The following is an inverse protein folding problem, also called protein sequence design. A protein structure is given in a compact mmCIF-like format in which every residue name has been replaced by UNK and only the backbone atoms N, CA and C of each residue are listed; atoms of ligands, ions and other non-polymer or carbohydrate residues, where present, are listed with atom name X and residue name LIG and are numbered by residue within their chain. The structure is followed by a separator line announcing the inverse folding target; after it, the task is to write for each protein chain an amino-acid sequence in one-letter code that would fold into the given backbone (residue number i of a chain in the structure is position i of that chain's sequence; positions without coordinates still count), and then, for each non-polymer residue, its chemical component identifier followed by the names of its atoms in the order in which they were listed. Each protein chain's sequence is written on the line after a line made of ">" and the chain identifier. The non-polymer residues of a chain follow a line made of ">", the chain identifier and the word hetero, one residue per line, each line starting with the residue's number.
data_IF_720221450565
#
_entry.id   IF_720221450565
#
_cell.length_a   1.000
_cell.length_b   1.000
_cell.length_c   1.000
_cell.angle_alpha   90.00
_cell.angle_beta   90.00
_cell.angle_gamma   90.00
#
_symmetry.space_group_name_H-M   'P 1'
#
loop_
_entity.id
_entity.type
_entity.pdbx_description
1 polymer ?
#
# COMPACT_ATOMS: atom_id res chain seq x y z
N UNK A 1 -0.89 -9.56 22.77
CA UNK A 1 -0.71 -9.81 22.00
C UNK A 1 0.09 -11.09 21.47
N UNK A 2 -0.86 -11.96 21.10
CA UNK A 2 0.40 -13.15 21.47
C UNK A 2 0.22 -13.85 19.53
N UNK A 3 1.58 -13.14 18.56
CA UNK A 3 1.75 -13.65 17.31
C UNK A 3 1.57 -14.67 16.99
N UNK A 4 2.07 -16.17 17.10
CA UNK A 4 1.96 -17.00 16.53
C UNK A 4 0.19 -17.66 16.77
N UNK A 5 -0.47 -17.27 17.94
CA UNK A 5 -1.98 -17.61 17.89
C UNK A 5 -2.81 -16.75 17.03
N UNK A 6 -2.39 -15.86 16.20
CA UNK A 6 -3.20 -14.55 15.65
C UNK A 6 -2.87 -15.24 14.23
N UNK A 7 -1.43 -15.61 14.30
CA UNK A 7 -0.78 -15.69 12.32
C UNK A 7 -1.29 -17.33 12.41
N UNK A 8 -1.81 -18.50 13.20
CA UNK A 8 -2.38 -19.78 13.06
C UNK A 8 -3.82 -19.17 12.61
N UNK A 9 -4.53 -18.27 13.20
CA UNK A 9 -6.13 -18.18 12.84
C UNK A 9 -6.17 -17.52 11.34
N UNK A 10 -5.14 -16.64 11.34
CA UNK A 10 -4.84 -16.01 9.70
C UNK A 10 -4.63 -17.11 8.97
N UNK A 11 -4.07 -18.16 8.91
CA UNK A 11 -3.43 -19.05 8.01
C UNK A 11 -4.82 -19.66 7.68
N UNK A 12 -5.33 -20.41 8.47
CA UNK A 12 -6.74 -20.94 8.71
C UNK A 12 -7.76 -20.45 8.08
N UNK A 13 -8.18 -18.93 8.34
CA UNK A 13 -9.16 -18.65 7.73
C UNK A 13 -9.08 -17.74 6.03
N UNK A 14 -7.91 -17.66 5.72
CA UNK A 14 -7.41 -16.91 4.31
C UNK A 14 -6.99 -17.97 3.26
N UNK A 15 -7.25 -17.86 2.34
CA UNK A 15 -6.17 -18.79 1.26
C UNK A 15 -6.80 -17.71 -0.44
N UNK A 16 -5.35 -17.07 -0.70
CA UNK A 16 -5.61 -16.40 -1.92
C UNK A 16 -6.26 -17.32 -3.31
N UNK A 17 -7.13 -16.82 -3.82
CA UNK A 17 -8.03 -17.29 -4.92
C UNK A 17 -7.24 -17.31 -5.55
N UNK A 18 -5.72 -16.40 -6.07
CA UNK A 18 -5.16 -16.76 -7.21
C UNK A 18 -4.09 -17.79 -7.53
N UNK A 19 -4.04 -18.30 -6.61
CA UNK A 19 -3.79 -19.85 -6.30
C UNK A 19 -3.85 -21.13 -7.26
N UNK A 20 -5.63 -20.71 -7.96
CA UNK A 20 -5.76 -21.84 -8.24
C UNK A 20 -6.19 -21.43 -9.80
N UNK A 21 -5.79 -21.09 -10.33
CA UNK A 21 -5.50 -20.65 -12.02
C UNK A 21 -4.46 -20.12 -12.24
N UNK A 22 -3.55 -20.94 -13.09
CA UNK A 22 -2.26 -20.62 -14.12
C UNK A 22 -2.29 -20.21 -15.42
N UNK A 23 -3.33 -19.17 -15.30
CA UNK A 23 -3.47 -18.21 -16.69
C UNK A 23 -2.54 -17.20 -16.50
N UNK A 24 -1.75 -17.80 -18.36
CA UNK A 24 -0.39 -17.26 -18.13
C UNK A 24 -0.62 -15.80 -18.66
N UNK A 25 -1.64 -15.35 -19.29
CA UNK A 25 -1.95 -13.93 -19.19
C UNK A 25 -2.10 -13.08 -18.59
N UNK A 26 -1.96 -11.91 -18.98
CA UNK A 26 -1.73 -10.57 -18.51
C UNK A 26 -3.47 -9.82 -17.88
N UNK A 27 -3.69 -10.26 -16.94
CA UNK A 27 -4.44 -9.29 -16.40
C UNK A 27 -4.53 -7.72 -16.70
N UNK A 28 -3.40 -7.39 -16.70
CA UNK A 28 -3.26 -5.69 -17.11
C UNK A 28 -3.08 -5.22 -18.41
N UNK A 29 -3.29 -6.45 -19.28
CA UNK A 29 -3.46 -6.06 -21.26
C UNK A 29 -2.36 -6.40 -21.92
N UNK A 30 -1.06 -5.99 -20.89
CA UNK A 30 0.63 -5.92 -21.60
C UNK A 30 1.81 -6.37 -19.97
N UNK A 31 2.54 -6.79 -20.70
CA UNK A 31 3.37 -6.79 -19.65
C UNK A 31 4.37 -5.88 -18.97
N UNK A 32 4.06 -4.43 -20.14
CA UNK A 32 3.77 -3.45 -19.60
C UNK A 32 2.67 -2.77 -18.84
N UNK A 33 2.20 -3.30 -18.78
CA UNK A 33 0.81 -2.84 -17.91
C UNK A 33 1.32 -3.17 -16.33
N UNK A 34 1.56 -4.69 -16.61
CA UNK A 34 2.24 -5.58 -15.45
C UNK A 34 2.67 -4.62 -14.56
N UNK A 35 4.13 -4.84 -15.20
CA UNK A 35 4.75 -3.57 -14.76
C UNK A 35 4.90 -2.48 -13.69
N UNK A 36 3.59 -1.57 -14.72
CA UNK A 36 3.48 -0.54 -13.79
C UNK A 36 2.51 -0.79 -12.57
N UNK A 37 1.65 -2.09 -12.78
CA UNK A 37 0.71 -2.48 -11.71
C UNK A 37 1.94 -2.87 -10.57
N UNK A 38 2.76 -3.64 -10.77
CA UNK A 38 3.78 -3.66 -9.33
C UNK A 38 4.61 -2.57 -9.27
N UNK A 39 5.23 -1.66 -9.89
CA UNK A 39 5.38 -0.74 -9.63
C UNK A 39 4.44 -0.23 -8.25
N UNK A 40 3.65 0.29 -8.33
CA UNK A 40 2.09 0.63 -7.76
C UNK A 40 1.99 -0.36 -6.49
N UNK A 41 1.82 -1.48 -6.22
CA UNK A 41 2.20 -2.25 -4.74
C UNK A 41 3.82 -2.20 -4.58
N UNK A 42 4.76 -1.78 -4.84
CA UNK A 42 5.92 -1.74 -4.28
C UNK A 42 5.81 -0.31 -3.53
N UNK A 43 5.77 0.68 -4.24
CA UNK A 43 5.63 2.24 -3.78
C UNK A 43 4.55 2.37 -2.47
N UNK A 44 3.29 1.54 -2.48
CA UNK A 44 2.61 1.52 -1.61
C UNK A 44 2.91 0.66 -0.31
N UNK A 45 3.86 -0.61 -0.48
CA UNK A 45 4.16 -1.58 0.51
C UNK A 45 5.76 -0.19 1.02
N UNK A 46 6.40 0.00 0.48
CA UNK A 46 7.74 0.71 0.91
C UNK A 46 7.50 1.90 1.78
N UNK A 47 6.44 3.02 0.90
CA UNK A 47 5.58 3.97 1.82
C UNK A 47 5.05 3.39 3.23
N UNK A 48 4.35 2.45 3.02
CA UNK A 48 3.90 1.80 4.37
C UNK A 48 4.96 1.52 5.63
N UNK A 49 5.70 0.33 5.01
CA UNK A 49 6.89 0.22 6.55
C UNK A 49 7.77 1.63 6.15
N UNK A 50 8.12 2.18 5.48
CA UNK A 50 8.82 3.86 5.47
C UNK A 50 7.64 4.15 7.18
N UNK A 51 6.31 4.43 7.06
CA UNK A 51 5.72 5.27 7.64
C UNK A 51 5.90 4.27 9.22
N UNK A 52 5.97 3.19 9.22
CA UNK A 52 5.86 2.03 10.28
C UNK A 52 7.36 2.01 11.16
N UNK A 53 8.33 1.96 10.34
CA UNK A 53 9.74 2.61 10.91
C UNK A 53 9.64 3.59 11.59
N UNK A 54 9.10 4.92 10.75
CA UNK A 54 9.45 6.23 11.12
C UNK A 54 8.37 6.59 12.89
N UNK A 55 7.66 5.65 12.92
CA UNK A 55 6.19 5.67 14.03
C UNK A 55 6.90 5.12 15.03
N UNK A 56 7.31 4.14 14.80
CA UNK A 56 7.61 3.18 16.04
C UNK A 56 8.92 3.79 16.69
N UNK A 57 9.15 3.34 18.26
CA UNK A 57 10.11 3.69 19.11
C UNK A 57 11.06 2.08 19.35
N UNK A 58 10.04 1.06 19.42
CA UNK A 58 10.60 0.00 19.33
C UNK A 58 11.83 -0.55 18.63
N UNK A 59 13.48 -0.75 18.54
CA UNK A 59 14.42 -0.95 18.06
C UNK A 59 14.30 -1.93 17.05
N UNK A 60 13.57 -3.04 17.46
CA UNK A 60 13.80 -4.25 16.51
C UNK A 60 13.06 -4.48 15.34
N UNK A 61 11.34 -3.49 15.59
CA UNK A 61 10.43 -2.93 14.53
C UNK A 61 10.93 -1.95 13.51
N UNK A 62 12.03 -1.29 14.33
CA UNK A 62 12.43 -0.33 13.64
C UNK A 62 13.53 -0.85 12.38
N UNK A 63 13.97 -1.48 12.93
CA UNK A 63 15.14 -2.40 12.12
C UNK A 63 14.54 -3.06 11.10
N UNK A 64 13.43 -3.96 11.20
CA UNK A 64 12.83 -4.71 10.29
C UNK A 64 12.26 -4.14 8.92
N UNK A 65 11.18 -3.32 9.61
CA UNK A 65 10.35 -2.10 8.86
C UNK A 65 11.17 -1.44 8.03
N UNK A 66 12.49 -0.96 8.77
CA UNK A 66 13.32 -0.55 7.52
C UNK A 66 14.22 -1.31 6.45
N UNK A 67 14.37 -2.85 7.08
CA UNK A 67 15.01 -3.53 6.08
C UNK A 67 13.83 -3.97 4.94
N UNK A 68 12.62 -4.11 5.07
CA UNK A 68 11.76 -4.80 4.46
C UNK A 68 11.31 -3.27 3.35
N UNK A 69 11.26 -1.29 3.90
CA UNK A 69 11.16 -0.74 2.88
C UNK A 69 12.27 -0.79 2.10
N UNK A 70 13.19 -0.84 2.27
CA UNK A 70 14.75 -0.95 1.42
C UNK A 70 14.45 -2.52 0.09
N UNK A 71 13.83 -3.19 0.78
CA UNK A 71 13.85 -4.48 -0.33
C UNK A 71 12.54 -3.78 -1.22
N UNK A 72 11.59 -3.37 -0.71
CA UNK A 72 10.24 -3.26 -1.56
C UNK A 72 11.15 -2.37 -2.73
N UNK A 73 12.02 -1.10 -1.95
CA UNK A 73 12.23 0.22 -3.20
C UNK A 73 13.09 -0.88 -3.97
N UNK A 74 13.71 -1.80 -3.77
CA UNK A 74 14.60 -2.62 -4.77
C UNK A 74 13.76 -3.44 -5.69
N UNK A 75 12.48 -3.75 -5.27
CA UNK A 75 11.84 -4.50 -6.16
C UNK A 75 11.05 -3.41 -6.76
N UNK A 76 10.66 -2.36 -6.57
CA UNK A 76 10.35 -1.24 -7.23
C UNK A 76 11.43 -0.88 -8.59
N UNK A 77 12.56 -0.59 -8.38
CA UNK A 77 13.55 -0.32 -9.21
C UNK A 77 13.86 -1.66 -10.20
N UNK A 78 13.67 -3.21 -10.00
CA UNK A 78 13.60 -4.23 -10.60
C UNK A 78 12.39 -4.02 -11.70
N UNK A 79 11.20 -3.52 -11.34
CA UNK A 79 10.21 -3.53 -12.25
C UNK A 79 10.30 -2.40 -12.87
N UNK A 80 10.53 -1.17 -12.47
CA UNK A 80 10.56 0.23 -13.12
C UNK A 80 11.61 -0.24 -14.48
N UNK A 81 12.92 -0.92 -14.19
CA UNK A 81 14.08 -1.18 -15.12
C UNK A 81 13.60 -1.71 -15.72
N UNK A 82 13.21 -2.93 -15.57
CA UNK A 82 12.17 -4.13 -16.48
C UNK A 82 11.24 -3.72 -17.41
N UNK A 83 10.31 -2.49 -16.91
CA UNK A 83 9.37 -1.74 -17.83
C UNK A 83 9.85 -1.14 -19.17
N UNK A 84 11.19 -0.51 -18.94
CA UNK A 84 12.01 0.15 -19.96
C UNK A 84 12.92 -1.22 -20.67
N UNK A 85 13.28 -1.97 -20.05
CA UNK A 85 13.45 -2.88 -21.04
C UNK A 85 12.63 -4.35 -21.65
N UNK A 86 11.35 -4.02 -21.16
CA UNK A 86 10.38 -4.50 -23.12
C UNK A 86 10.50 -4.36 -23.92
N UNK A 87 10.24 -5.22 -25.00
CA UNK A 87 10.22 -4.93 -26.26
C UNK A 87 8.88 -4.35 -26.64
N UNK A 88 7.69 -4.64 -26.08
CA UNK A 88 6.66 -4.06 -26.22
C UNK A 88 6.42 -2.62 -26.74
N UNK A 89 5.38 -2.39 -28.11
CA UNK A 89 4.99 -1.23 -28.10
C UNK A 89 4.71 -0.29 -26.50
N UNK A 90 5.08 0.94 -26.38
CA UNK A 90 4.84 1.88 -25.23
C UNK A 90 3.21 2.00 -25.08
N UNK A 91 3.13 1.81 -23.92
CA UNK A 91 1.47 2.58 -23.34
C UNK A 91 1.17 3.89 -23.89
N UNK A 92 0.12 4.39 -23.91
CA UNK A 92 0.15 5.53 -24.20
C UNK A 92 -0.63 6.06 -22.52
N UNK A 93 0.18 7.36 -21.99
CA UNK A 93 0.25 7.89 -21.20
C UNK A 93 -1.34 7.48 -20.05
N UNK A 94 -2.37 7.58 -21.01
CA UNK A 94 -3.58 7.49 -20.33
C UNK A 94 -3.73 5.97 -19.69
N UNK A 95 -3.21 5.48 -20.55
CA UNK A 95 -3.90 3.26 -19.99
C UNK A 95 -2.88 3.35 -19.16
N UNK A 96 -1.68 3.93 -19.28
CA UNK A 96 -0.57 3.79 -17.65
C UNK A 96 -1.32 4.40 -16.82
N UNK A 97 -1.89 5.44 -16.66
CA UNK A 97 -2.60 6.48 -15.59
C UNK A 97 -4.16 5.03 -15.26
N UNK A 98 -4.70 4.31 -16.27
CA UNK A 98 -5.48 3.58 -15.37
C UNK A 98 -5.33 2.57 -14.68
N UNK A 99 -3.89 1.81 -15.62
CA UNK A 99 -3.67 0.76 -14.99
C UNK A 99 -3.08 1.03 -13.36
N UNK A 100 -2.52 2.22 -13.30
CA UNK A 100 -2.34 2.62 -11.75
C UNK A 100 -2.99 2.91 -10.60
N UNK A 101 -4.73 3.34 -11.59
CA UNK A 101 -5.46 3.91 -10.69
C UNK A 101 -6.28 2.60 -11.02
N UNK A 102 -6.32 1.58 -11.73
CA UNK A 102 -7.18 0.62 -11.54
C UNK A 102 -6.28 -0.86 -9.73
N UNK A 103 -4.96 -0.37 -10.21
CA UNK A 103 -4.39 -0.90 -8.93
C UNK A 103 -4.26 -0.39 -7.70
N UNK A 104 -5.20 1.02 -7.49
CA UNK A 104 -4.62 1.21 -5.95
C UNK A 104 -6.21 1.11 -6.14
N UNK A 105 -7.27 0.86 -6.40
CA UNK A 105 -9.02 0.66 -6.26
C UNK A 105 -8.71 -0.98 -6.18
N UNK A 106 -7.63 -1.70 -6.77
CA UNK A 106 -7.74 -2.88 -5.90
C UNK A 106 -6.92 -3.51 -4.98
N UNK A 107 -6.50 -2.51 -4.27
CA UNK A 107 -6.13 -2.72 -2.55
C UNK A 107 -7.41 -2.62 -1.65
N UNK A 108 -8.45 -3.33 -2.02
CA UNK A 108 -9.25 -3.71 -0.74
C UNK A 108 -9.02 -4.86 -0.65
N UNK A 109 -7.74 -4.51 0.12
CA UNK A 109 -6.99 -6.49 0.06
C UNK A 109 -7.63 -7.09 1.93
N UNK A 110 -8.81 -8.28 1.75
CA UNK A 110 -9.71 -9.00 2.65
C UNK A 110 -8.53 -9.45 3.45
N UNK A 111 -7.11 -9.82 3.33
CA UNK A 111 -6.14 -10.18 3.93
C UNK A 111 -6.11 -9.37 4.90
N UNK A 112 -5.61 -7.90 4.75
CA UNK A 112 -5.44 -7.07 5.45
C UNK A 112 -6.89 -6.65 6.47
N UNK A 113 -7.72 -6.39 6.13
CA UNK A 113 -8.79 -6.66 6.95
C UNK A 113 -8.42 -7.91 7.65
N UNK A 114 -8.87 -9.06 7.38
CA UNK A 114 -8.69 -10.28 8.31
C UNK A 114 -7.50 -10.26 9.45
N UNK A 115 -6.19 -9.77 9.27
CA UNK A 115 -5.18 -9.54 9.65
C UNK A 115 -5.52 -8.90 11.04
N UNK A 116 -5.87 -7.72 10.86
CA UNK A 116 -6.29 -6.70 11.02
C UNK A 116 -7.36 -7.05 12.28
N UNK A 117 -8.34 -7.74 12.03
CA UNK A 117 -9.58 -8.52 12.95
C UNK A 117 -8.98 -9.42 14.10
N UNK A 118 -8.41 -10.33 13.28
CA UNK A 118 -7.71 -11.58 14.38
C UNK A 118 -6.69 -10.76 15.10
N UNK A 119 -5.87 -9.59 14.76
CA UNK A 119 -4.80 -8.63 16.18
C UNK A 119 -6.05 -8.09 16.84
N UNK A 120 -6.79 -7.83 16.62
CA UNK A 120 -8.06 -6.83 17.61
C UNK A 120 -9.23 -7.41 18.05
N UNK A 121 -9.40 -8.47 18.01
CA UNK A 121 -10.30 -9.51 18.57
C UNK A 121 -10.00 -10.70 18.72
N UNK A 122 -10.50 -10.98 20.37
CA UNK A 122 -9.64 -12.11 21.11
C UNK A 122 -10.84 -13.03 20.41
N UNK A 123 -10.24 -14.25 20.34
CA UNK A 123 -11.13 -15.63 20.20
C UNK A 123 -12.22 -15.88 21.15
N UNK A 124 -12.28 -15.52 22.37
CA UNK A 124 -13.19 -15.66 23.41
C UNK A 124 -14.45 -14.83 22.79
N UNK A 125 -14.30 -13.64 21.90
CA UNK A 125 -15.24 -12.80 21.80
C UNK A 125 -15.69 -12.53 19.88
N UNK A 126 -15.51 -13.93 18.76
CA UNK A 126 -15.43 -14.38 18.04
C UNK A 126 -17.02 -14.61 17.81
N UNK A 127 -17.79 -14.84 18.63
CA UNK A 127 -19.11 -15.39 18.59
C UNK A 127 -19.65 -13.87 18.50
N UNK A 128 -19.29 -12.90 19.20
CA UNK A 128 -19.93 -11.48 19.92
C UNK A 128 -19.73 -10.80 19.06
N UNK A 129 -18.67 -10.68 18.16
CA UNK A 129 -18.22 -9.90 17.18
C UNK A 129 -17.57 -10.56 15.97
N UNK A 130 -18.32 -10.79 15.14
CA UNK A 130 -18.23 -12.14 13.52
C UNK A 130 -17.70 -11.08 13.24
N UNK A 131 -17.15 -11.65 12.15
CA UNK A 131 -15.75 -10.95 10.86
C UNK A 131 -16.83 -10.25 9.98
N UNK A 132 -16.89 -8.84 10.05
CA UNK A 132 -17.28 -8.30 8.69
C UNK A 132 -16.15 -7.21 7.98
N UNK A 133 -15.62 -7.24 6.91
CA UNK A 133 -14.76 -7.02 6.22
C UNK A 133 -14.73 -5.81 5.70
N UNK A 134 -15.77 -4.76 5.77
CA UNK A 134 -16.18 -3.45 5.53
C UNK A 134 -15.77 -2.72 6.78
N UNK A 135 -15.94 -3.44 7.99
CA UNK A 135 -15.55 -3.02 9.23
C UNK A 135 -14.51 -2.60 9.26
N UNK A 136 -13.70 -4.08 9.52
CA UNK A 136 -12.27 -4.47 9.59
C UNK A 136 -11.21 -3.67 8.43
N UNK A 137 -11.77 -3.62 7.57
CA UNK A 137 -10.73 -2.76 6.48
C UNK A 137 -10.90 -1.23 6.58
N UNK A 138 -12.04 -1.05 6.96
CA UNK A 138 -11.83 0.81 7.68
C UNK A 138 -10.93 1.18 8.71
N UNK A 139 -11.43 -0.24 9.51
CA UNK A 139 -10.51 0.14 10.85
C UNK A 139 -9.05 -0.11 10.75
N UNK A 140 -8.72 -0.85 9.96
CA UNK A 140 -7.34 -1.37 9.39
C UNK A 140 -6.88 0.00 8.71
N UNK A 141 -7.25 0.40 7.81
CA UNK A 141 -7.06 1.51 7.12
C UNK A 141 -6.94 3.15 7.84
N UNK A 142 -7.94 2.95 8.91
CA UNK A 142 -7.90 4.29 9.89
C UNK A 142 -7.01 4.45 11.24
N UNK A 143 -5.89 3.31 11.21
CA UNK A 143 -4.94 2.81 12.02
C UNK A 143 -4.01 3.04 11.46
N UNK A 144 -3.40 2.58 10.03
CA UNK A 144 -2.67 3.02 8.95
C UNK A 144 -2.37 4.42 8.85
N UNK A 145 -3.05 5.44 8.56
CA UNK A 145 -3.17 6.99 8.29
C UNK A 145 -2.76 7.02 9.78
N UNK A 146 -2.85 6.88 10.62
CA UNK A 146 -2.16 7.58 11.52
C UNK A 146 -0.76 8.08 12.17
N UNK A 147 0.24 6.92 11.37
CA UNK A 147 1.27 6.74 11.43
C UNK A 147 2.59 7.25 9.53
N UNK A 148 1.13 7.47 9.28
CA UNK A 148 1.52 8.46 7.49
C UNK A 148 2.06 9.55 7.75
N UNK A 149 2.85 10.15 7.41
CA UNK A 149 3.57 11.30 7.11
C UNK A 149 3.65 12.10 5.59
N UNK A 150 3.11 13.72 5.75
CA UNK A 150 3.10 14.09 4.49
C UNK A 150 4.47 13.22 3.43
N UNK A 151 5.71 13.69 3.98
CA UNK A 151 6.95 13.21 3.76
C UNK A 151 6.31 11.51 2.71
N UNK A 152 6.03 10.48 3.28
CA UNK A 152 5.17 9.29 2.90
C UNK A 152 5.13 9.32 1.84
N UNK A 153 3.61 10.00 1.80
CA UNK A 153 2.82 10.18 0.65
C UNK A 153 3.28 11.08 -0.59
N UNK A 154 3.80 11.98 -0.33
CA UNK A 154 5.03 12.53 -1.20
C UNK A 154 5.91 11.33 -2.28
N UNK A 155 7.08 10.86 -1.30
CA UNK A 155 7.24 10.29 -1.69
C UNK A 155 6.31 8.91 -2.98
N UNK A 156 5.86 8.06 -2.17
CA UNK A 156 4.49 7.27 -2.73
C UNK A 156 4.02 8.26 -3.90
N UNK A 157 4.15 9.20 -4.11
CA UNK A 157 3.22 10.09 -5.57
C UNK A 157 3.71 10.19 -6.34
N UNK A 158 5.45 10.77 -6.15
CA UNK A 158 6.39 10.94 -6.84
C UNK A 158 7.03 9.50 -7.07
N UNK A 159 7.31 7.92 -6.93
CA UNK A 159 7.34 6.82 -7.32
C UNK A 159 5.85 6.24 -8.31
N UNK A 160 4.63 6.66 -7.66
CA UNK A 160 3.43 6.29 -8.80
C UNK A 160 3.58 6.87 -9.83
N UNK A 161 4.29 8.31 -10.17
CA UNK A 161 4.23 9.09 -11.27
C UNK A 161 5.38 8.69 -11.65
N UNK A 162 6.52 8.72 -11.42
CA UNK A 162 7.56 8.16 -12.50
C UNK A 162 7.29 7.16 -13.13
N UNK A 163 6.85 6.02 -12.44
CA UNK A 163 6.08 4.75 -13.34
C UNK A 163 5.30 5.01 -14.08
N UNK A 164 4.22 5.62 -14.09
CA UNK A 164 3.14 6.31 -15.45
C UNK A 164 3.97 6.82 -16.47
N UNK A 165 5.63 7.31 -16.78
CA UNK A 165 6.04 8.25 -16.97
C UNK A 165 5.57 9.81 -16.97
N UNK A 166 5.01 10.05 -15.52
CA UNK A 166 5.11 11.53 -15.21
C UNK A 166 6.46 11.99 -14.67
N UNK A 167 6.40 13.75 -14.70
CA UNK A 167 7.37 13.91 -13.91
C UNK A 167 7.10 14.44 -12.55
N UNK A 168 8.11 13.14 -11.77
CA UNK A 168 7.92 13.14 -10.29
C UNK A 168 8.20 14.26 -9.61
N UNK A 169 8.51 15.43 -10.01
CA UNK A 169 8.94 16.66 -9.25
C UNK A 169 8.25 17.98 -9.61
N UNK A 170 7.67 17.58 -11.39
CA UNK A 170 6.43 18.28 -11.52
C UNK A 170 5.37 18.82 -10.77
N UNK A 171 4.59 20.38 -11.23
CA UNK A 171 3.60 21.10 -10.58
C UNK A 171 2.65 19.85 -10.30
N UNK A 172 1.74 19.41 -11.24
CA UNK A 172 1.21 18.23 -11.46
C UNK A 172 1.14 17.52 -10.34
N UNK A 173 2.29 16.94 -10.20
CA UNK A 173 2.71 16.10 -9.11
C UNK A 173 2.58 16.08 -7.45
N UNK A 174 3.11 17.39 -7.26
CA UNK A 174 2.64 18.03 -6.07
C UNK A 174 1.52 18.39 -5.91
N UNK A 175 0.98 18.90 -6.70
CA UNK A 175 -0.86 19.30 -6.35
C UNK A 175 -1.08 18.20 -6.37
N UNK A 176 -1.12 17.12 -6.68
CA UNK A 176 -1.75 15.24 -6.81
C UNK A 176 -1.58 15.30 -5.23
N UNK A 177 -0.17 15.64 -5.01
CA UNK A 177 0.47 15.05 -3.23
C UNK A 177 -0.18 15.85 -2.26
N UNK A 178 -1.14 16.86 -2.64
CA UNK A 178 -1.09 18.11 -1.89
C UNK A 178 -2.49 17.65 -1.42
N UNK A 179 -3.24 17.31 -2.75
CA UNK A 179 -4.86 16.21 -2.92
C UNK A 179 -4.77 15.35 -1.92
N UNK A 180 -3.86 14.48 -2.26
CA UNK A 180 -3.84 13.09 -1.80
C UNK A 180 -3.88 13.17 -0.24
N UNK A 181 -2.64 14.12 0.26
CA UNK A 181 -2.49 13.96 1.77
C UNK A 181 -3.57 14.86 2.09
N UNK A 182 -4.55 16.02 1.74
CA UNK A 182 -5.70 16.29 2.05
C UNK A 182 -6.30 15.50 2.80
N UNK A 183 -7.00 14.74 1.81
CA UNK A 183 -7.62 13.65 1.38
C UNK A 183 -7.55 12.67 2.32
N UNK A 184 -6.35 12.16 2.62
CA UNK A 184 -6.43 11.41 3.77
C UNK A 184 -5.96 11.80 5.03
N UNK A 185 -6.03 12.91 5.55
CA UNK A 185 -6.02 13.62 6.51
C UNK A 185 -7.64 13.41 7.07
N UNK A 186 -8.72 14.58 6.22
CA UNK A 186 -9.77 14.65 5.99
C UNK A 186 -10.51 13.07 6.38
N UNK A 187 -9.84 11.96 6.00
CA UNK A 187 -10.50 10.60 6.02
C UNK A 187 -10.34 10.25 7.62
N UNK A 188 -8.85 10.51 7.78
CA UNK A 188 -8.08 9.98 9.23
C UNK A 188 -8.79 10.76 10.65
N UNK A 189 -9.72 11.44 9.99
CA UNK A 189 -10.34 12.61 11.37
C UNK A 189 -9.63 14.10 11.71
N UNK A 190 -8.03 13.61 10.43
CA UNK A 190 -7.09 14.33 11.04
C UNK A 190 -7.13 16.06 10.88
N UNK A 191 -7.70 16.32 10.40
CA UNK A 191 -8.13 17.72 9.49
C UNK A 191 -8.15 19.17 10.77
N UNK A 192 -8.07 18.18 12.19
CA UNK A 192 -8.39 19.20 13.22
C UNK A 192 -7.31 19.75 14.16
N UNK A 193 -5.96 18.73 13.76
CA UNK A 193 -5.20 19.01 14.44
C UNK A 193 -3.76 19.73 13.50
N UNK A 194 -3.75 20.75 13.92
CA UNK A 194 -2.48 21.59 14.01
C UNK A 194 -1.34 21.13 14.67
N UNK A 195 -0.25 20.28 13.87
CA UNK A 195 1.09 20.52 13.83
C UNK A 195 1.25 22.20 14.68
N UNK A 196 1.30 22.24 15.75
CA UNK A 196 2.07 23.40 16.13
C UNK A 196 3.74 23.22 15.67
N UNK A 197 4.19 23.35 15.32
CA UNK A 197 5.70 23.45 15.02
C UNK A 197 5.79 23.70 16.16
N UNK A 198 6.78 22.49 16.81
CA UNK A 198 7.84 22.57 17.80
C UNK A 198 9.16 23.15 17.28
N UNK A 199 10.16 24.18 17.96
CA UNK A 199 10.88 24.70 18.13
C UNK A 199 12.20 24.41 17.67
#
# INVERSE_FOLDING_TARGET
>A
FKLDQTLGRFRAGYRPAHFANDDAMSVRGSRRGEMIARCVVESGTSSYYSAIKDATNEPVLKEIAGRIAADEFRHYKLFFETLHAQNEPDLPFWKKLMVAIGRIAESDDDELAFAYYCATVPASQQAVKPYNRRAAAKAAYLTMLRIYRRRHIRKLTQMVAKSVGANPQGRLTQLAEALLWRMLKVRAGLSGVTVEAAG
#
